data_IF_602202173595
#
_entry.id   IF_602202173595
#
_cell.length_a   1.000
_cell.length_b   1.000
_cell.length_c   1.000
_cell.angle_alpha   90.00
_cell.angle_beta   90.00
_cell.angle_gamma   90.00
#
_symmetry.space_group_name_H-M   'P 1'
#
loop_
_entity.id
_entity.type
_entity.pdbx_description
1 polymer ?
#
# COMPACT_ATOMS: atom_id res chain seq x y z
N UNK A 1 21.88 -7.28 14.83
CA UNK A 1 22.19 -5.77 14.65
C UNK A 1 21.14 -4.33 14.88
N UNK A 2 20.85 -4.19 15.95
CA UNK A 2 19.84 -2.98 15.84
C UNK A 2 20.26 -2.21 15.49
N UNK A 3 19.37 -1.65 14.49
CA UNK A 3 19.34 -0.38 13.80
C UNK A 3 18.79 0.86 14.95
N UNK A 4 19.59 1.35 15.45
CA UNK A 4 18.79 2.62 16.25
C UNK A 4 18.18 3.86 15.35
N UNK A 5 16.92 3.70 15.23
CA UNK A 5 15.88 4.90 14.66
C UNK A 5 16.56 6.29 15.16
N UNK A 6 17.56 7.02 14.16
CA UNK A 6 17.96 8.21 14.74
C UNK A 6 16.73 9.42 14.87
N UNK A 7 16.22 10.17 15.68
CA UNK A 7 15.44 11.11 15.73
C UNK A 7 15.50 12.23 14.91
N UNK A 8 15.62 11.90 13.62
CA UNK A 8 16.10 12.85 12.40
C UNK A 8 14.30 13.06 12.40
N UNK A 9 13.91 14.17 11.07
CA UNK A 9 12.46 14.37 10.89
C UNK A 9 11.72 13.42 9.90
N UNK A 10 11.14 12.22 10.43
CA UNK A 10 10.92 11.43 9.70
C UNK A 10 9.35 11.70 9.25
N UNK A 11 9.28 12.33 8.03
CA UNK A 11 8.11 12.31 7.24
C UNK A 11 7.66 11.41 5.87
N UNK A 12 6.33 10.47 6.41
CA UNK A 12 6.18 9.72 5.48
C UNK A 12 4.64 9.96 5.31
N UNK A 13 4.05 9.74 4.03
CA UNK A 13 2.71 9.90 3.83
C UNK A 13 1.95 8.20 3.62
N UNK A 14 0.72 7.62 4.62
CA UNK A 14 0.82 6.55 4.78
C UNK A 14 -0.21 6.37 3.10
N UNK A 15 -1.03 7.54 2.93
CA UNK A 15 -1.02 7.83 1.35
C UNK A 15 -0.68 6.80 0.40
N UNK A 16 0.67 7.59 0.27
CA UNK A 16 1.82 7.34 -0.69
C UNK A 16 1.96 6.01 -0.51
N UNK A 17 2.45 5.63 0.40
CA UNK A 17 3.00 4.55 0.57
C UNK A 17 2.11 2.69 0.10
N UNK A 18 0.39 3.34 0.73
CA UNK A 18 -0.72 2.59 0.37
C UNK A 18 -0.49 2.21 -1.22
N UNK A 19 -0.66 3.32 -1.74
CA UNK A 19 -0.87 3.79 -3.30
C UNK A 19 0.17 2.80 -4.18
N UNK A 20 1.29 3.10 -3.57
CA UNK A 20 2.29 2.57 -4.07
C UNK A 20 2.22 0.54 -4.40
N UNK A 21 1.85 0.67 -2.75
CA UNK A 21 1.84 -0.83 -2.53
C UNK A 21 0.46 -1.51 -3.47
N UNK A 22 -0.62 -0.87 -3.34
CA UNK A 22 -1.61 -1.10 -4.40
C UNK A 22 -0.77 -1.48 -5.52
N UNK A 23 -0.51 -1.02 -6.25
CA UNK A 23 0.24 -0.94 -7.70
C UNK A 23 1.24 -2.05 -7.86
N UNK A 24 2.09 -2.69 -6.85
CA UNK A 24 2.60 -3.45 -6.69
C UNK A 24 2.14 -4.63 -6.77
N UNK A 25 1.01 -4.81 -5.66
CA UNK A 25 0.17 -5.87 -5.44
C UNK A 25 -0.54 -6.24 -6.79
N UNK A 26 -0.99 -5.42 -7.77
CA UNK A 26 -1.61 -5.63 -8.42
C UNK A 26 -0.74 -5.99 -10.01
N UNK A 27 0.81 -5.72 -10.00
CA UNK A 27 1.34 -6.33 -10.53
C UNK A 27 2.18 -7.51 -10.21
N UNK A 28 2.35 -7.75 -9.15
CA UNK A 28 2.64 -8.81 -8.30
C UNK A 28 1.74 -10.41 -8.67
N UNK A 29 2.54 -11.44 -8.56
CA UNK A 29 1.89 -12.56 -8.57
C UNK A 29 1.90 -14.32 -7.95
N UNK A 30 1.39 -14.97 -7.72
CA UNK A 30 1.36 -15.78 -6.82
C UNK A 30 1.96 -15.27 -5.34
N UNK A 31 3.25 -15.99 -4.48
CA UNK A 31 3.08 -15.86 -3.35
C UNK A 31 3.24 -14.31 -2.73
N UNK A 32 3.97 -13.76 -3.53
CA UNK A 32 3.87 -12.31 -2.91
C UNK A 32 2.56 -11.32 -2.99
N UNK A 33 2.19 -11.81 -4.24
CA UNK A 33 0.38 -11.23 -4.37
C UNK A 33 -0.51 -11.15 -2.73
N UNK A 34 -0.49 -12.73 -2.36
CA UNK A 34 -1.13 -13.20 -1.62
C UNK A 34 -0.53 -12.43 -0.15
N UNK A 35 0.86 -12.14 0.04
CA UNK A 35 1.26 -11.63 1.71
C UNK A 35 1.25 -10.34 1.22
N UNK A 36 0.88 -9.52 -0.16
CA UNK A 36 0.73 -8.33 0.07
C UNK A 36 -0.76 -7.92 0.22
N UNK A 37 -1.58 -8.79 0.01
CA UNK A 37 -2.89 -8.85 0.17
C UNK A 37 -3.26 -9.31 1.64
N UNK A 38 -2.91 -9.83 2.01
CA UNK A 38 -2.78 -10.40 3.43
C UNK A 38 -2.37 -9.25 4.72
N UNK A 39 -0.74 -8.89 4.43
CA UNK A 39 -0.55 -7.44 4.87
C UNK A 39 -0.86 -5.81 4.68
N UNK A 40 -1.90 -5.82 3.69
CA UNK A 40 -2.07 -4.24 3.36
C UNK A 40 -3.79 -4.46 3.80
N UNK A 41 -4.10 -6.02 4.19
CA UNK A 41 -5.90 -6.20 4.78
C UNK A 41 -6.71 -6.18 3.03
N UNK A 42 -6.19 -5.91 2.24
CA UNK A 42 -7.11 -5.85 0.58
C UNK A 42 -8.04 -7.19 0.67
N UNK A 43 -9.69 -6.19 0.76
CA UNK A 43 -10.69 -7.20 0.20
C UNK A 43 -10.05 -8.27 -1.39
N UNK A 44 -10.30 -8.99 -1.25
CA UNK A 44 -9.60 -10.42 -2.03
C UNK A 44 -10.42 -9.97 -3.81
N UNK A 45 -11.54 -8.90 -3.76
CA UNK A 45 -11.76 -8.40 -5.01
C UNK A 45 -10.97 -7.03 -5.22
N UNK A 46 -10.53 -7.56 -6.66
CA UNK A 46 -9.40 -6.48 -7.07
C UNK A 46 -10.70 -5.51 -7.62
N UNK A 47 -11.55 -5.24 -7.46
CA UNK A 47 -12.27 -4.09 -7.98
C UNK A 47 -12.56 -3.18 -6.76
N UNK A 48 -12.58 -3.80 -5.58
CA UNK A 48 -13.13 -2.94 -4.55
C UNK A 48 -11.72 -2.36 -4.28
N UNK A 49 -10.34 -2.68 -4.47
CA UNK A 49 -8.99 -2.12 -4.57
C UNK A 49 -8.73 -0.92 -5.20
N UNK A 50 -9.21 -1.26 -6.48
CA UNK A 50 -9.10 -0.44 -7.65
C UNK A 50 -9.79 1.02 -7.46
N UNK A 51 -11.29 0.53 -6.88
CA UNK A 51 -12.43 1.76 -6.58
C UNK A 51 -12.05 2.72 -5.47
N UNK A 52 -11.43 1.81 -4.24
CA UNK A 52 -10.91 2.40 -3.09
C UNK A 52 -9.71 3.58 -3.29
N UNK A 53 -8.96 3.18 -4.32
CA UNK A 53 -7.59 3.65 -4.81
C UNK A 53 -7.94 5.30 -5.89
N UNK A 54 -9.17 5.01 -6.90
CA UNK A 54 -9.08 6.01 -7.08
C UNK A 54 -10.47 6.77 -6.27
N UNK A 55 -10.85 6.32 -5.87
CA UNK A 55 -11.68 7.35 -4.72
C UNK A 55 -10.56 8.33 -3.67
N UNK A 56 -9.61 7.50 -3.41
CA UNK A 56 -8.46 8.27 -2.58
C UNK A 56 -7.72 9.24 -2.78
N UNK A 57 -7.40 9.03 -4.56
CA UNK A 57 -6.64 9.97 -5.68
C UNK A 57 -7.75 11.17 -5.99
N UNK A 58 -8.84 10.96 -6.28
CA UNK A 58 -9.94 12.06 -6.76
C UNK A 58 -10.63 12.94 -5.34
N UNK A 59 -10.54 12.33 -3.89
CA UNK A 59 -10.60 13.17 -3.11
C UNK A 59 -9.46 13.79 -2.41
N UNK A 60 -8.28 13.57 -2.81
CA UNK A 60 -7.14 14.38 -2.40
C UNK A 60 -6.43 15.14 -3.30
N UNK A 61 -7.39 15.68 -4.55
CA UNK A 61 -7.39 16.39 -5.72
C UNK A 61 -8.17 17.67 -5.40
#
# INVERSE_FOLDING_TARGET
TTSKEQPGNYICSPISLSTILAMITYGARGATEKALKSGLHFSNDDNVQRKGLKTLTEELN
#
